data_IF_903016035719
#
_entry.id   IF_903016035719
#
_cell.length_a   1.000
_cell.length_b   1.000
_cell.length_c   1.000
_cell.angle_alpha   90.00
_cell.angle_beta   90.00
_cell.angle_gamma   90.00
#
_symmetry.space_group_name_H-M   'P 1'
#
loop_
_entity.id
_entity.type
_entity.pdbx_description
1 polymer ?
#
# COMPACT_ATOMS: atom_id res chain seq x y z
N UNK A 1 44.27 -29.46 53.52
CA UNK A 1 43.18 -28.18 53.21
C UNK A 1 43.22 -27.65 51.64
N UNK A 2 42.03 -27.96 50.92
CA UNK A 2 42.49 -27.74 49.36
C UNK A 2 41.22 -26.22 49.26
N UNK A 3 42.04 -24.99 48.93
CA UNK A 3 41.18 -23.94 49.45
C UNK A 3 40.39 -23.96 47.88
N UNK A 4 39.05 -23.96 47.85
CA UNK A 4 37.89 -23.92 46.52
C UNK A 4 38.18 -22.33 46.27
N UNK A 5 38.59 -21.45 45.00
CA UNK A 5 38.01 -20.81 44.19
C UNK A 5 36.81 -20.89 43.54
N UNK A 6 35.86 -20.30 43.63
CA UNK A 6 34.76 -20.46 43.20
C UNK A 6 34.86 -19.10 42.17
N UNK A 7 35.34 -19.66 40.79
CA UNK A 7 35.15 -18.39 40.03
C UNK A 7 33.43 -17.92 39.69
N UNK A 8 33.12 -16.60 39.84
CA UNK A 8 31.57 -16.21 39.53
C UNK A 8 31.57 -15.67 37.84
N UNK A 9 31.00 -16.65 37.29
CA UNK A 9 31.03 -15.86 35.82
C UNK A 9 29.82 -15.05 35.75
N UNK A 10 30.37 -13.89 35.60
CA UNK A 10 28.95 -12.61 35.40
C UNK A 10 28.85 -12.76 33.58
N UNK A 11 28.06 -13.31 33.33
CA UNK A 11 27.23 -13.33 31.99
C UNK A 11 26.67 -12.02 32.29
N UNK A 12 27.21 -11.09 31.10
CA UNK A 12 26.58 -9.90 30.96
C UNK A 12 25.51 -9.92 30.16
N UNK A 13 24.29 -10.42 30.13
CA UNK A 13 23.26 -9.79 28.93
C UNK A 13 23.34 -8.37 28.46
N UNK A 14 24.01 -8.00 27.49
CA UNK A 14 23.69 -7.22 26.68
C UNK A 14 22.05 -7.30 26.11
N UNK A 15 21.36 -6.66 27.24
CA UNK A 15 20.08 -6.59 26.38
C UNK A 15 20.27 -4.74 25.47
N UNK A 16 20.67 -5.59 24.47
CA UNK A 16 20.30 -4.21 22.89
C UNK A 16 19.08 -3.84 23.43
N UNK A 17 18.91 -3.10 23.91
CA UNK A 17 17.62 -1.89 24.08
C UNK A 17 17.15 -1.62 22.20
N UNK A 18 17.00 -2.01 21.48
CA UNK A 18 16.72 -1.16 20.14
C UNK A 18 16.02 -0.07 20.57
N UNK A 19 16.95 1.52 20.33
CA UNK A 19 16.22 2.60 20.59
C UNK A 19 15.81 2.71 19.09
N UNK A 20 14.43 2.51 18.96
CA UNK A 20 14.60 2.76 17.30
C UNK A 20 14.82 3.97 17.00
N UNK A 21 16.01 4.62 15.73
CA UNK A 21 16.87 5.79 15.59
C UNK A 21 15.50 6.55 15.53
N UNK A 22 15.37 8.16 16.26
CA UNK A 22 14.48 9.00 15.80
C UNK A 22 14.53 9.05 14.15
N UNK A 23 12.99 8.52 13.68
CA UNK A 23 12.76 8.96 12.12
C UNK A 23 13.27 10.37 12.03
N UNK A 24 13.84 10.93 11.09
CA UNK A 24 14.25 12.44 10.78
C UNK A 24 12.87 12.82 10.56
N UNK A 25 12.47 13.88 11.37
CA UNK A 25 11.27 15.06 11.15
C UNK A 25 11.65 15.21 9.68
N UNK A 26 10.57 15.03 8.63
CA UNK A 26 10.84 15.25 7.30
C UNK A 26 10.03 16.68 7.57
N UNK A 27 9.74 17.36 5.98
CA UNK A 27 9.15 18.60 5.47
C UNK A 27 8.02 18.27 6.50
N UNK A 28 7.49 19.64 6.69
CA UNK A 28 6.05 19.95 7.90
C UNK A 28 5.11 20.12 6.52
N UNK A 29 3.89 19.35 6.56
CA UNK A 29 3.11 19.77 5.63
C UNK A 29 1.76 20.13 6.31
N UNK A 30 1.31 21.06 5.79
CA UNK A 30 -0.10 21.72 6.38
C UNK A 30 -1.31 21.11 6.10
N UNK A 31 -1.35 21.01 5.00
CA UNK A 31 -2.67 20.61 4.30
C UNK A 31 -3.16 19.05 4.70
N UNK A 32 -1.58 17.94 3.96
CA UNK A 32 -2.10 17.05 4.60
C UNK A 32 -1.63 16.34 6.08
N UNK A 33 -2.52 15.83 6.74
CA UNK A 33 -2.07 15.21 7.94
C UNK A 33 -1.23 14.23 8.34
N UNK A 34 -0.98 13.34 7.60
CA UNK A 34 -0.50 12.05 8.14
C UNK A 34 0.44 11.96 6.70
N UNK A 35 1.52 11.46 6.88
CA UNK A 35 2.20 10.68 6.15
C UNK A 35 3.41 10.06 6.74
N UNK A 36 3.83 8.81 5.61
CA UNK A 36 4.90 8.39 6.05
C UNK A 36 6.23 7.94 4.79
N UNK A 37 7.21 7.83 4.69
CA UNK A 37 7.98 7.18 4.17
C UNK A 37 9.19 6.50 4.17
N UNK A 38 8.99 4.63 3.32
CA UNK A 38 10.05 4.31 4.07
C UNK A 38 10.82 3.96 3.02
N UNK A 39 11.86 3.79 2.84
CA UNK A 39 13.00 3.11 2.01
C UNK A 39 11.87 1.28 1.75
N UNK A 40 11.89 1.15 0.65
CA UNK A 40 10.92 -0.03 0.38
C UNK A 40 11.58 -0.85 -0.03
N UNK A 41 12.92 -1.60 0.27
CA UNK A 41 13.88 -2.54 0.37
C UNK A 41 14.02 -3.13 2.00
N UNK A 42 14.51 -2.49 2.76
CA UNK A 42 14.41 -2.44 4.01
C UNK A 42 13.33 -2.19 4.93
N UNK A 43 12.30 -1.16 4.68
CA UNK A 43 11.22 -0.87 5.28
C UNK A 43 11.84 0.12 6.96
N UNK A 44 13.16 0.96 6.38
CA UNK A 44 13.27 1.85 7.34
C UNK A 44 12.51 3.30 7.27
N UNK A 45 12.43 3.83 8.34
CA UNK A 45 11.41 5.40 8.14
C UNK A 45 12.45 6.20 7.43
N UNK A 46 12.13 6.81 6.76
CA UNK A 46 12.86 8.07 6.66
C UNK A 46 12.34 9.34 6.85
N UNK A 47 11.31 9.83 6.67
CA UNK A 47 10.64 11.13 6.81
C UNK A 47 9.51 10.69 7.60
N UNK A 48 8.52 11.18 8.34
CA UNK A 48 7.47 11.03 9.00
C UNK A 48 6.76 12.45 9.73
N UNK A 49 5.28 12.48 9.79
CA UNK A 49 4.36 13.41 10.40
C UNK A 49 3.06 12.72 11.19
N UNK A 50 2.81 12.30 12.20
CA UNK A 50 1.69 11.48 12.83
C UNK A 50 1.48 9.83 11.91
N UNK A 51 2.77 9.96 11.76
CA UNK A 51 2.54 8.07 11.14
C UNK A 51 1.71 7.36 11.39
N UNK A 52 1.49 6.87 13.20
CA UNK A 52 0.82 6.59 13.36
C UNK A 52 -0.38 6.65 13.66
N UNK A 53 -1.06 7.22 12.89
CA UNK A 53 -2.40 8.04 13.62
C UNK A 53 -3.37 7.47 12.27
N UNK A 54 -4.65 6.46 13.26
CA UNK A 54 -5.59 6.29 12.62
C UNK A 54 -5.98 6.84 11.89
N UNK A 55 -6.67 6.21 10.46
CA UNK A 55 -7.06 7.41 9.38
C UNK A 55 -8.03 6.66 8.51
N UNK A 56 -9.32 7.01 8.06
CA UNK A 56 -10.16 6.42 6.86
C UNK A 56 -9.15 6.43 5.50
N UNK A 57 -8.39 4.99 5.14
CA UNK A 57 -7.75 5.27 4.04
C UNK A 57 -8.32 5.21 2.74
N UNK A 58 -9.62 5.12 2.46
CA UNK A 58 -10.49 5.33 1.13
C UNK A 58 -9.91 3.66 0.69
N UNK A 59 -9.91 4.35 -0.85
CA UNK A 59 -9.16 3.21 -2.03
C UNK A 59 -7.91 2.48 -1.97
N UNK A 60 -7.48 3.15 -1.14
CA UNK A 60 -5.69 2.34 -0.94
C UNK A 60 -5.86 1.58 0.12
N UNK A 61 -6.88 0.83 0.36
CA UNK A 61 -7.19 -0.45 1.25
C UNK A 61 -7.15 -1.49 0.64
N UNK A 62 -7.51 -0.91 -1.29
CA UNK A 62 -7.24 -2.23 -2.38
C UNK A 62 -5.62 -2.56 -2.35
N UNK A 63 -4.74 -1.53 -2.06
CA UNK A 63 -3.28 -2.62 -1.63
C UNK A 63 -3.30 -3.77 -1.21
N UNK A 64 -3.69 -3.64 0.19
CA UNK A 64 -4.07 -4.75 0.70
C UNK A 64 -5.14 -6.57 -0.23
N UNK A 65 -6.16 -5.69 -0.37
CA UNK A 65 -7.02 -7.12 -1.32
C UNK A 65 -6.12 -7.33 -2.35
N UNK A 66 -5.54 -6.61 -3.14
CA UNK A 66 -5.12 -6.99 -4.38
C UNK A 66 -3.35 -7.77 -3.58
N UNK A 67 -2.75 -6.92 -3.33
CA UNK A 67 -1.59 -7.94 -2.38
C UNK A 67 -2.14 -9.39 -2.28
N UNK A 68 -3.19 -9.81 -1.41
CA UNK A 68 -3.34 -10.80 -1.02
C UNK A 68 -4.08 -11.71 -2.46
N UNK A 69 -4.24 -10.79 -3.26
CA UNK A 69 -5.21 -11.70 -4.65
C UNK A 69 -3.78 -12.30 -5.15
N UNK A 70 -2.88 -11.46 -5.73
CA UNK A 70 -1.42 -11.71 -6.19
C UNK A 70 -0.79 -12.97 -5.49
N UNK A 71 -0.77 -12.99 -3.85
CA UNK A 71 0.02 -13.82 -3.26
C UNK A 71 -0.82 -15.35 -3.24
N UNK A 72 -1.97 -15.54 -3.17
CA UNK A 72 -3.12 -16.66 -3.68
C UNK A 72 -2.75 -17.00 -5.38
N UNK A 73 -2.29 -16.51 -6.31
CA UNK A 73 -2.64 -16.48 -7.50
C UNK A 73 -1.00 -17.18 -7.69
N UNK A 74 0.17 -16.49 -7.17
CA UNK A 74 1.03 -17.49 -7.47
C UNK A 74 1.59 -16.84 -8.74
N UNK A 75 1.67 -15.71 -9.23
CA UNK A 75 1.97 -15.45 -10.64
C UNK A 75 0.64 -16.81 -11.94
N UNK A 76 0.08 -17.06 -11.41
CA UNK A 76 -1.00 -17.76 -11.85
C UNK A 76 -2.45 -17.07 -12.44
N UNK A 77 -2.25 -16.32 -13.15
CA UNK A 77 -3.40 -15.60 -13.12
C UNK A 77 -4.21 -15.88 -14.79
N UNK A 78 -3.68 -16.32 -15.70
CA UNK A 78 -4.43 -16.48 -16.94
C UNK A 78 -5.57 -17.70 -17.14
N UNK A 79 -5.49 -18.57 -16.43
CA UNK A 79 -6.45 -19.63 -16.29
C UNK A 79 -7.47 -19.66 -15.10
N UNK A 80 -7.38 -18.49 -14.18
CA UNK A 80 -8.24 -18.53 -13.06
C UNK A 80 -9.40 -17.63 -13.82
N UNK A 81 -10.79 -18.29 -13.44
CA UNK A 81 -11.87 -17.16 -13.91
C UNK A 81 -12.79 -17.31 -12.34
N UNK A 82 -13.21 -15.98 -12.35
CA UNK A 82 -13.84 -15.82 -11.44
C UNK A 82 -15.61 -15.79 -11.49
N UNK A 83 -16.52 -15.98 -11.06
CA UNK A 83 -17.66 -15.92 -10.95
C UNK A 83 -18.19 -14.72 -10.17
N UNK A 84 -18.91 -13.80 -10.46
CA UNK A 84 -19.47 -12.83 -9.93
C UNK A 84 -20.70 -12.66 -9.28
N UNK A 85 -20.54 -13.13 -8.03
CA UNK A 85 -21.77 -13.27 -7.12
C UNK A 85 -22.37 -11.71 -6.76
N UNK A 86 -24.11 -12.20 -6.19
CA UNK A 86 -24.49 -11.28 -5.70
C UNK A 86 -24.16 -10.12 -4.83
N UNK A 87 -23.79 -10.85 -4.01
CA UNK A 87 -22.67 -10.69 -2.86
C UNK A 87 -21.17 -9.37 -3.50
N UNK A 88 -20.98 -9.24 -4.44
CA UNK A 88 -20.08 -8.71 -5.01
C UNK A 88 -20.49 -7.22 -5.57
N UNK A 89 -21.92 -6.97 -6.10
CA UNK A 89 -22.12 -5.92 -6.78
C UNK A 89 -23.37 -5.50 -5.79
N UNK A 90 -24.60 -5.96 -5.33
CA UNK A 90 -25.78 -5.56 -4.32
C UNK A 90 -25.32 -5.12 -3.29
N UNK A 91 -24.17 -5.34 -2.45
CA UNK A 91 -23.72 -4.81 -1.47
C UNK A 91 -23.20 -3.73 -1.27
N UNK A 92 -22.73 -2.68 -2.67
CA UNK A 92 -22.60 -1.42 -3.14
C UNK A 92 -23.88 -0.80 -3.74
N UNK A 93 -24.79 -1.26 -3.52
CA UNK A 93 -26.10 -0.48 -3.68
C UNK A 93 -26.73 0.65 -3.03
N UNK A 94 -26.50 1.69 -3.76
CA UNK A 94 -26.90 3.08 -3.18
C UNK A 94 -25.48 3.97 -2.18
N UNK A 95 -24.31 3.10 -2.95
CA UNK A 95 -22.82 3.82 -2.60
C UNK A 95 -22.64 4.74 -3.54
N UNK A 96 -22.41 5.72 -3.61
CA UNK A 96 -21.60 6.72 -4.26
C UNK A 96 -20.24 5.83 -4.41
N UNK A 97 -19.50 4.66 -5.09
CA UNK A 97 -18.53 4.35 -5.05
C UNK A 97 -17.78 3.87 -6.82
N UNK A 98 -16.65 3.98 -6.72
CA UNK A 98 -16.16 3.18 -8.17
C UNK A 98 -16.18 1.97 -8.60
N UNK A 99 -17.16 1.27 -9.59
CA UNK A 99 -17.12 0.14 -10.29
C UNK A 99 -17.09 0.39 -11.70
N UNK A 100 -16.88 -1.44 -12.02
CA UNK A 100 -16.54 -1.36 -13.32
C UNK A 100 -17.93 -1.95 -14.15
N UNK A 101 -19.31 -1.77 -13.26
CA UNK A 101 -20.55 -2.41 -13.80
C UNK A 101 -20.61 -3.76 -13.62
N UNK A 102 -19.95 -4.11 -12.73
CA UNK A 102 -20.39 -6.33 -13.06
C UNK A 102 -21.49 -6.73 -13.07
N UNK A 103 -22.00 -7.50 -13.37
CA UNK A 103 -23.32 -7.93 -13.28
C UNK A 103 -23.33 -9.58 -13.01
N UNK A 104 -23.60 -10.20 -11.42
CA UNK A 104 -24.34 -11.27 -11.28
C UNK A 104 -24.31 -12.15 -12.05
N UNK A 105 -23.75 -13.28 -12.20
CA UNK A 105 -23.21 -14.27 -13.12
C UNK A 105 -22.10 -14.16 -14.03
N UNK A 106 -21.58 -13.02 -13.90
CA UNK A 106 -20.74 -12.63 -14.63
C UNK A 106 -19.39 -13.25 -14.54
N UNK A 107 -18.65 -13.80 -15.55
CA UNK A 107 -17.06 -15.08 -15.73
C UNK A 107 -15.99 -13.91 -16.07
N UNK A 108 -15.03 -13.47 -14.38
CA UNK A 108 -14.51 -12.66 -15.39
C UNK A 108 -12.78 -13.23 -14.87
N UNK A 109 -11.86 -13.07 -16.10
CA UNK A 109 -10.84 -13.48 -15.85
C UNK A 109 -9.83 -12.88 -14.50
N UNK A 110 -9.81 -13.63 -13.79
CA UNK A 110 -8.39 -12.69 -12.81
C UNK A 110 -7.67 -11.58 -12.55
N UNK A 111 -6.85 -11.72 -14.00
CA UNK A 111 -6.19 -10.43 -14.79
C UNK A 111 -7.41 -9.19 -14.34
N UNK A 112 -8.17 -9.63 -15.58
CA UNK A 112 -9.21 -8.37 -15.59
C UNK A 112 -9.45 -7.87 -14.24
N UNK A 113 -9.96 -8.64 -13.19
CA UNK A 113 -10.46 -8.33 -11.96
C UNK A 113 -9.04 -7.49 -10.97
N UNK A 114 -8.02 -7.98 -11.02
CA UNK A 114 -6.53 -7.20 -10.86
C UNK A 114 -6.56 -5.78 -11.27
N UNK A 115 -6.85 -5.34 -12.52
CA UNK A 115 -6.56 -4.59 -13.64
C UNK A 115 -7.50 -3.38 -13.30
N UNK A 116 -8.63 -3.84 -12.72
CA UNK A 116 -9.96 -3.05 -13.22
C UNK A 116 -10.02 -2.46 -11.10
N UNK A 117 -9.39 -3.57 -10.20
CA UNK A 117 -9.25 -3.13 -8.95
C UNK A 117 -8.51 -1.80 -8.91
N UNK A 118 -7.03 -2.72 -9.57
CA UNK A 118 -6.30 -0.98 -9.91
C UNK A 118 -6.20 -0.08 -10.03
N UNK A 119 -6.95 0.05 -11.48
CA UNK A 119 -6.71 1.07 -12.39
C UNK A 119 -8.19 2.25 -12.41
N UNK A 120 -9.57 1.66 -12.75
CA UNK A 120 -10.48 2.01 -12.52
C UNK A 120 -10.82 2.47 -11.03
N UNK A 121 -10.00 1.71 -9.99
CA UNK A 121 -10.71 1.72 -8.44
C UNK A 121 -11.88 0.95 -8.00
N UNK A 122 -12.03 -0.07 -8.87
CA UNK A 122 -13.17 -1.10 -8.89
C UNK A 122 -13.64 -1.67 -7.69
N UNK A 123 -14.75 -0.86 -7.14
CA UNK A 123 -15.09 -1.38 -6.05
C UNK A 123 -15.33 -3.14 -5.70
N UNK A 124 -16.11 -3.61 -6.90
CA UNK A 124 -17.14 -4.16 -7.36
C UNK A 124 -16.08 -5.84 -7.84
N UNK A 125 -14.61 -5.13 -8.31
CA UNK A 125 -13.89 -5.80 -8.35
C UNK A 125 -12.93 -5.91 -7.33
N UNK A 126 -12.80 -5.32 -6.11
CA UNK A 126 -11.96 -5.30 -4.81
C UNK A 126 -12.87 -6.56 -4.09
N UNK A 127 -14.41 -6.68 -4.29
CA UNK A 127 -15.52 -7.46 -3.49
C UNK A 127 -14.69 -8.78 -4.01
N UNK A 128 -15.04 -8.78 -5.68
CA UNK A 128 -14.76 -10.06 -6.02
C UNK A 128 -13.40 -11.05 -6.02
N UNK A 129 -12.43 -9.91 -5.68
CA UNK A 129 -10.81 -10.36 -5.47
C UNK A 129 -11.41 -10.80 -4.17
N UNK A 130 -11.98 -10.24 -3.00
CA UNK A 130 -12.26 -10.34 -1.49
C UNK A 130 -12.18 -12.14 -1.48
N UNK A 131 -13.75 -12.10 -2.23
CA UNK A 131 -14.52 -14.05 -1.99
C UNK A 131 -12.95 -14.58 -2.55
N UNK A 132 -12.52 -14.66 -3.90
CA UNK A 132 -11.47 -15.37 -4.47
C UNK A 132 -10.67 -15.59 -3.09
N UNK A 133 -10.13 -14.31 -2.36
CA UNK A 133 -8.99 -14.77 -1.78
C UNK A 133 -9.65 -15.52 0.10
N UNK A 134 -10.89 -15.17 0.26
CA UNK A 134 -11.37 -15.98 1.31
C UNK A 134 -12.19 -17.45 0.54
N UNK A 135 -11.97 -17.94 -0.65
CA UNK A 135 -12.64 -19.09 -1.01
C UNK A 135 -14.21 -19.62 -0.87
N UNK A 136 -15.00 -17.82 -0.76
CA UNK A 136 -15.88 -18.37 -1.02
C UNK A 136 -16.94 -17.06 -0.36
N UNK A 137 -16.36 -16.30 0.45
CA UNK A 137 -17.40 -14.91 0.72
C UNK A 137 -16.51 -13.70 0.66
N UNK A 138 -17.14 -12.57 0.64
CA UNK A 138 -16.10 -11.16 0.86
C UNK A 138 -15.55 -11.25 2.18
N UNK A 139 -16.60 -11.91 3.63
CA UNK A 139 -16.09 -11.44 4.77
C UNK A 139 -14.85 -12.61 5.27
N UNK A 140 -15.08 -13.75 4.87
CA UNK A 140 -13.33 -14.49 4.80
C UNK A 140 -12.25 -13.46 3.97
N UNK A 141 -12.72 -13.10 2.87
CA UNK A 141 -11.43 -12.25 2.43
C UNK A 141 -10.92 -10.71 3.34
N UNK A 142 -12.09 -9.86 4.37
CA UNK A 142 -11.51 -9.35 5.21
C UNK A 142 -11.22 -9.96 6.39
N UNK A 143 -11.61 -11.22 6.82
CA UNK A 143 -10.79 -11.83 7.45
C UNK A 143 -9.33 -12.22 7.27
N UNK A 144 -9.21 -12.82 6.35
CA UNK A 144 -7.82 -12.90 5.58
C UNK A 144 -6.76 -11.40 5.66
N UNK A 145 -7.28 -10.69 5.14
CA UNK A 145 -7.15 -9.26 5.48
C UNK A 145 -6.85 -8.76 6.55
N UNK A 146 -7.36 -8.99 7.69
CA UNK A 146 -6.99 -8.56 9.29
C UNK A 146 -6.12 -9.87 9.19
N UNK A 147 -6.03 -10.86 8.96
CA UNK A 147 -4.97 -11.78 9.72
C UNK A 147 -3.85 -11.36 9.01
N UNK A 148 -3.55 -10.99 8.17
CA UNK A 148 -2.25 -10.50 7.58
C UNK A 148 -1.96 -9.29 7.71
N UNK A 149 -3.08 -8.33 8.93
CA UNK A 149 -2.51 -7.00 9.52
C UNK A 149 -1.82 -7.71 10.87
N UNK A 150 -2.61 -8.64 11.06
CA UNK A 150 -1.68 -9.61 12.57
C UNK A 150 -0.38 -10.40 12.30
N UNK A 151 -0.17 -10.49 11.10
CA UNK A 151 0.84 -11.15 10.56
C UNK A 151 2.45 -10.41 10.29
N UNK A 152 2.21 -8.95 9.79
CA UNK A 152 2.39 -7.97 9.85
C UNK A 152 2.87 -7.55 11.51
N UNK A 153 2.51 -7.79 12.39
CA UNK A 153 2.41 -7.09 13.43
C UNK A 153 2.15 -5.12 13.45
N UNK A 154 0.94 -5.09 12.54
CA UNK A 154 0.60 -3.80 12.28
C UNK A 154 -0.41 -3.71 13.00
N UNK A 155 -0.24 -2.30 13.97
CA UNK A 155 -1.12 -1.93 15.03
C UNK A 155 -2.21 -0.71 15.34
N UNK A 156 -2.15 -0.25 14.35
CA UNK A 156 -3.34 0.65 13.93
C UNK A 156 -3.64 0.47 12.32
N UNK A 157 -4.02 -0.89 12.25
CA UNK A 157 -4.82 -1.05 10.82
C UNK A 157 -5.67 -2.31 10.99
N UNK A 158 -7.45 -1.68 11.10
CA UNK A 158 -8.73 -2.76 11.00
C UNK A 158 -9.18 -2.43 9.72
N UNK A 159 -9.68 -3.36 8.97
CA UNK A 159 -10.52 -3.61 7.79
C UNK A 159 -11.69 -3.92 8.14
N UNK A 160 -12.71 -3.63 7.64
CA UNK A 160 -14.34 -3.46 8.10
C UNK A 160 -14.38 -4.21 6.03
N UNK A 161 -14.11 -3.72 5.07
CA UNK A 161 -14.58 -4.06 3.84
C UNK A 161 -13.38 -3.97 3.14
N UNK A 162 -13.04 -4.62 1.39
CA UNK A 162 -11.82 -4.68 1.01
C UNK A 162 -11.64 -3.54 -0.01
N UNK A 163 -12.82 -2.69 -0.02
CA UNK A 163 -12.84 -1.82 -1.34
C UNK A 163 -12.27 -0.05 -0.33
N UNK A 164 -12.47 -0.09 0.75
CA UNK A 164 -11.97 1.41 1.48
C UNK A 164 -13.32 2.27 1.43
N UNK A 165 -14.66 1.83 1.23
CA UNK A 165 -15.51 2.58 2.01
C UNK A 165 -15.95 3.05 3.46
N UNK A 166 -15.75 4.25 3.93
CA UNK A 166 -15.85 4.64 5.46
C UNK A 166 -16.60 3.66 5.95
N UNK A 167 -16.04 3.44 6.70
CA UNK A 167 -16.53 2.69 7.87
C UNK A 167 -15.92 3.17 9.32
N UNK A 168 -16.45 3.04 10.43
CA UNK A 168 -16.07 3.59 12.19
C UNK A 168 -15.36 1.82 12.18
N UNK A 169 -14.70 0.83 11.89
CA UNK A 169 -14.16 0.03 11.95
C UNK A 169 -13.16 -0.02 11.09
N UNK A 170 -12.95 0.94 9.88
CA UNK A 170 -12.26 0.90 8.88
C UNK A 170 -11.44 1.82 8.89
N UNK A 171 -9.73 1.15 9.41
CA UNK A 171 -9.04 2.67 9.41
C UNK A 171 -7.66 2.29 9.08
N UNK A 172 -6.51 2.82 9.20
CA UNK A 172 -4.95 2.06 9.14
C UNK A 172 -4.29 3.91 9.36
N UNK A 173 -3.59 3.46 9.75
CA UNK A 173 -1.67 4.22 9.77
C UNK A 173 -1.47 4.49 8.16
N UNK A 174 -0.36 5.39 8.06
CA UNK A 174 0.37 5.96 7.48
C UNK A 174 1.66 4.66 7.26
N UNK A 175 1.95 4.72 8.55
CA UNK A 175 2.87 3.57 8.73
C UNK A 175 2.33 2.24 8.15
N UNK A 176 1.78 1.85 8.69
CA UNK A 176 0.75 0.48 8.52
C UNK A 176 0.59 0.10 7.02
N UNK A 177 0.51 1.41 5.96
CA UNK A 177 -0.09 0.95 5.11
C UNK A 177 1.16 1.09 4.03
N UNK A 178 2.24 1.68 4.20
CA UNK A 178 3.93 1.98 3.95
C UNK A 178 4.18 0.38 3.65
N UNK A 179 4.12 -0.23 5.34
CA UNK A 179 4.14 -1.68 5.38
C UNK A 179 3.73 -2.77 4.48
N UNK A 180 2.51 -2.42 4.15
CA UNK A 180 1.37 -3.50 3.58
C UNK A 180 1.83 -3.62 2.16
N UNK A 181 2.45 -1.96 1.55
CA UNK A 181 2.46 -1.84 0.12
C UNK A 181 3.83 -2.71 0.07
N UNK A 182 4.88 -2.60 1.03
CA UNK A 182 5.91 -3.23 1.11
C UNK A 182 5.96 -4.50 1.00
N UNK A 183 4.86 -5.35 1.69
CA UNK A 183 4.99 -6.44 1.42
C UNK A 183 3.88 -6.80 0.29
N UNK A 184 3.37 -6.19 -0.27
CA UNK A 184 2.48 -6.47 -1.45
C UNK A 184 3.24 -6.46 -2.70
N UNK A 185 4.50 -5.69 -2.72
CA UNK A 185 5.51 -5.57 -3.68
C UNK A 185 6.28 -6.88 -3.48
N UNK A 186 6.35 -7.62 -2.58
CA UNK A 186 7.16 -8.59 -2.43
C UNK A 186 6.25 -10.29 -3.42
N UNK A 187 4.68 -10.00 -3.48
CA UNK A 187 3.62 -10.92 -4.09
C UNK A 187 4.01 -11.00 -5.51
N UNK A 188 4.21 -12.15 -5.97
CA UNK A 188 4.24 -12.68 -7.55
C UNK A 188 2.90 -11.76 -8.13
N UNK A 189 3.74 -10.67 -9.37
CA UNK A 189 3.00 -9.99 -10.04
C UNK A 189 2.29 -8.54 -9.29
N UNK A 190 2.10 -8.33 -8.17
CA UNK A 190 1.29 -7.44 -7.49
C UNK A 190 2.40 -6.41 -8.31
N UNK A 191 3.52 -6.43 -8.39
CA UNK A 191 4.50 -4.64 -8.44
C UNK A 191 4.14 -4.91 -10.36
N UNK A 192 3.85 -5.61 -11.35
CA UNK A 192 3.20 -5.57 -12.69
C UNK A 192 1.95 -4.68 -12.77
N UNK A 193 1.33 -5.05 -12.20
CA UNK A 193 -0.44 -5.14 -11.66
C UNK A 193 -0.41 -3.37 -10.73
N UNK A 194 0.60 -3.18 -10.12
CA UNK A 194 0.43 -1.76 -9.34
C UNK A 194 1.23 -0.96 -10.46
N UNK A 195 2.24 -1.20 -10.71
CA UNK A 195 2.76 -0.19 -12.01
C UNK A 195 2.39 -0.16 -13.10
N UNK A 196 1.60 -0.35 -13.91
CA UNK A 196 0.79 -0.60 -14.96
C UNK A 196 0.15 1.07 -15.22
N UNK A 197 0.93 1.03 -16.45
CA UNK A 197 0.22 2.75 -16.55
C UNK A 197 0.01 2.69 -18.20
N UNK A 198 -0.23 1.55 -19.04
CA UNK A 198 -0.91 1.93 -20.39
C UNK A 198 -2.39 1.34 -20.21
N UNK A 199 -3.08 2.28 -20.70
CA UNK A 199 -4.60 1.28 -20.60
C UNK A 199 -5.15 -0.14 -20.97
N UNK A 200 -5.44 -0.28 -20.28
CA UNK A 200 -6.07 -1.97 -20.12
C UNK A 200 -7.54 -1.71 -20.78
N UNK A 201 -7.48 -3.42 -21.27
CA UNK A 201 -8.12 -3.68 -22.43
C UNK A 201 -9.05 -4.64 -21.37
N UNK A 202 -10.43 -4.84 -21.36
CA UNK A 202 -10.93 -5.73 -20.32
C UNK A 202 -12.27 -6.44 -21.65
N UNK A 203 -12.10 -7.43 -22.28
CA UNK A 203 -12.85 -8.14 -23.59
C UNK A 203 -14.58 -8.46 -22.88
N UNK A 204 -15.13 -8.59 -24.02
CA UNK A 204 -16.85 -8.75 -23.37
C UNK A 204 -16.62 -10.16 -22.76
N UNK A 205 -17.53 -10.35 -21.97
CA UNK A 205 -17.43 -11.72 -20.85
C UNK A 205 -18.81 -12.46 -21.23
N UNK A 206 -19.13 -13.66 -20.92
CA UNK A 206 -20.29 -14.43 -20.94
C UNK A 206 -21.81 -13.16 -20.76
N UNK A 207 -21.80 -11.94 -19.77
CA UNK A 207 -22.82 -11.51 -19.76
C UNK A 207 -22.99 -10.51 -20.77
N UNK A 208 -21.64 -9.55 -20.54
CA UNK A 208 -21.42 -8.06 -21.08
C UNK A 208 -20.58 -8.19 -22.42
N UNK A 209 -21.51 -7.47 -23.33
CA UNK A 209 -20.67 -8.26 -24.72
C UNK A 209 -19.87 -6.62 -25.00
N UNK A 210 -19.49 -5.68 -24.40
CA UNK A 210 -19.05 -4.42 -24.52
C UNK A 210 -17.65 -4.32 -23.92
N UNK A 211 -16.54 -4.15 -24.60
CA UNK A 211 -15.64 -3.75 -23.79
C UNK A 211 -15.17 -2.94 -22.97
N UNK A 212 -14.04 -3.04 -21.94
CA UNK A 212 -14.06 -1.92 -20.94
C UNK A 212 -12.67 -1.62 -20.93
N UNK A 213 -12.27 -0.35 -21.25
CA UNK A 213 -11.00 0.24 -21.20
C UNK A 213 -10.91 0.89 -19.82
N UNK A 214 -9.78 0.56 -19.15
CA UNK A 214 -9.06 1.41 -17.60
C UNK A 214 -8.06 1.84 -18.34
N UNK A 215 -8.23 3.45 -18.16
CA UNK A 215 -6.95 4.50 -18.17
C UNK A 215 -6.31 4.83 -16.84
N UNK A 216 -4.74 5.17 -17.00
CA UNK A 216 -4.17 5.85 -15.86
C UNK A 216 -5.04 7.13 -15.39
N UNK A 217 -5.15 6.93 -13.65
CA UNK A 217 -6.13 7.96 -13.66
C UNK A 217 -4.94 9.17 -12.27
N UNK A 218 -4.16 8.70 -11.99
CA UNK A 218 -2.84 9.39 -11.23
C UNK A 218 -2.41 10.38 -11.95
N UNK A 219 -2.46 11.69 -11.80
CA UNK A 219 -2.12 13.12 -12.56
C UNK A 219 -0.49 12.91 -12.40
N UNK A 220 0.13 12.32 -11.31
CA UNK A 220 1.40 12.28 -11.24
C UNK A 220 2.43 11.19 -12.04
N UNK A 221 1.49 10.19 -12.88
CA UNK A 221 1.61 9.16 -13.54
C UNK A 221 1.58 9.37 -15.36
N UNK A 222 0.86 10.47 -15.38
CA UNK A 222 0.30 10.81 -16.63
C UNK A 222 1.40 12.06 -17.07
N UNK A 223 1.87 11.28 -18.62
CA UNK A 223 3.07 12.76 -19.01
C UNK A 223 2.97 13.92 -19.13
N UNK A 224 1.62 14.30 -19.90
CA UNK A 224 1.09 15.53 -19.79
C UNK A 224 0.66 16.33 -18.73
N UNK A 225 0.47 15.72 -17.88
CA UNK A 225 0.14 16.29 -16.21
C UNK A 225 1.22 17.33 -15.93
N UNK A 226 0.57 18.75 -15.40
CA UNK A 226 1.32 19.97 -14.27
C UNK A 226 2.15 18.67 -13.59
N UNK A 227 1.38 17.77 -12.45
CA UNK A 227 2.26 17.29 -11.67
C UNK A 227 2.85 15.67 -11.79
N UNK A 228 3.37 15.42 -12.89
CA UNK A 228 3.70 14.12 -13.55
C UNK A 228 5.39 14.02 -12.93
N UNK A 229 5.35 13.29 -12.34
CA UNK A 229 7.06 13.19 -11.67
C UNK A 229 7.18 11.16 -12.17
N UNK A 230 8.47 11.80 -12.78
CA UNK A 230 9.12 10.53 -13.46
C UNK A 230 9.39 9.52 -12.57
N UNK A 231 9.61 9.67 -11.24
CA UNK A 231 10.13 8.63 -10.40
C UNK A 231 8.98 8.01 -9.86
N UNK A 232 7.89 8.54 -9.66
CA UNK A 232 6.60 7.46 -9.46
C UNK A 232 6.09 6.75 -10.18
N UNK A 233 6.34 5.49 -9.65
CA UNK A 233 6.75 3.86 -10.48
C UNK A 233 4.73 3.42 -10.14
N UNK A 234 4.41 3.42 -9.48
CA UNK A 234 2.68 3.05 -9.20
C UNK A 234 1.93 3.47 -8.33
N UNK A 235 1.16 3.44 -7.95
CA UNK A 235 0.12 4.27 -7.27
C UNK A 235 -1.36 4.13 -7.10
N UNK A 236 -1.55 4.01 -5.55
CA UNK A 236 -3.19 3.90 -5.81
C UNK A 236 -3.80 4.98 -5.08
N UNK A 237 -4.94 5.75 -5.36
CA UNK A 237 -5.11 6.99 -5.37
C UNK A 237 -6.82 6.48 -4.48
N UNK A 238 -7.27 7.66 -3.35
CA UNK A 238 -8.42 7.23 -2.16
C UNK A 238 -9.10 8.46 -2.23
N UNK A 239 -9.87 8.33 -2.24
CA UNK A 239 -11.27 9.88 -2.08
C UNK A 239 -12.37 9.08 -0.94
N UNK A 240 -13.09 9.64 -0.07
CA UNK A 240 -14.02 9.28 0.64
C UNK A 240 -14.19 11.22 1.50
N UNK A 241 -15.58 11.44 1.36
CA UNK A 241 -15.83 12.58 2.07
C UNK A 241 -14.98 12.72 3.36
N UNK A 242 -15.23 11.56 4.10
CA UNK A 242 -14.68 11.19 5.49
C UNK A 242 -13.06 11.22 5.33
N UNK A 243 -12.28 10.38 4.79
CA UNK A 243 -11.11 10.16 4.48
C UNK A 243 -10.47 11.33 3.57
N UNK A 244 -11.19 12.07 3.13
CA UNK A 244 -10.47 13.31 2.47
C UNK A 244 -9.46 12.30 1.42
N UNK A 245 -8.26 13.33 0.84
CA UNK A 245 -7.33 12.33 -0.23
C UNK A 245 -6.25 11.79 0.46
N UNK A 246 -6.68 10.60 0.24
CA UNK A 246 -5.19 9.27 0.47
C UNK A 246 -4.46 9.05 -1.13
N UNK A 247 -2.95 9.31 -0.59
CA UNK A 247 -2.07 8.17 -1.66
C UNK A 247 -1.36 7.54 -1.04
N UNK A 248 -1.05 6.28 -1.68
CA UNK A 248 0.11 5.57 -1.37
C UNK A 248 0.65 5.30 -3.13
N UNK A 249 2.45 5.32 -3.13
CA UNK A 249 3.12 5.25 -4.29
C UNK A 249 4.64 4.55 -4.10
N UNK A 250 4.62 3.62 -4.70
CA UNK A 250 5.89 3.64 -4.81
C UNK A 250 7.19 4.49 -6.17
N UNK A 251 8.14 4.89 -5.46
CA UNK A 251 8.92 5.62 -6.43
C UNK A 251 10.02 4.92 -6.34
N UNK A 252 10.76 5.38 -7.63
CA UNK A 252 12.20 5.08 -7.65
C UNK A 252 13.10 6.21 -8.88
N UNK A 253 14.04 6.16 -8.54
CA UNK A 253 15.34 7.03 -8.70
C UNK A 253 16.50 7.12 -8.13
N UNK A 254 17.34 6.72 -9.48
CA UNK A 254 18.71 6.40 -9.46
C UNK A 254 18.99 4.60 -8.46
N UNK A 255 18.36 4.05 -8.56
CA UNK A 255 18.16 2.38 -7.94
C UNK A 255 17.65 2.75 -6.30
N UNK A 256 17.58 4.01 -6.05
CA UNK A 256 16.56 4.26 -4.80
C UNK A 256 15.71 3.47 -4.52
N UNK A 257 14.61 2.87 -4.08
CA UNK A 257 12.94 2.75 -4.26
C UNK A 257 12.45 3.56 -3.00
N UNK A 258 11.51 4.24 -3.01
CA UNK A 258 11.01 4.46 -1.53
C UNK A 258 9.37 4.48 -1.91
N UNK A 259 8.96 4.12 -0.79
CA UNK A 259 7.39 4.30 -0.25
C UNK A 259 6.88 5.38 0.12
N UNK A 260 5.83 5.81 -0.28
CA UNK A 260 5.55 7.45 0.23
C UNK A 260 4.03 6.95 0.06
N UNK A 261 3.31 7.23 1.54
CA UNK A 261 1.76 7.15 1.92
C UNK A 261 1.52 8.70 2.16
N UNK A 262 0.27 9.21 2.09
CA UNK A 262 0.28 10.57 2.55
C UNK A 262 -1.89 9.97 2.91
N UNK A 263 -1.91 10.45 4.13
CA UNK A 263 -3.68 10.74 4.31
C UNK A 263 -4.26 11.73 4.69
N UNK A 264 -5.30 11.98 4.49
CA UNK A 264 -6.31 13.45 5.01
C UNK A 264 -5.89 14.59 4.05
N UNK A 265 -5.37 14.68 3.01
CA UNK A 265 -5.22 15.90 2.66
C UNK A 265 -6.36 16.57 1.81
N UNK A 266 -6.31 17.67 2.44
CA UNK A 266 -7.77 18.50 2.66
C UNK A 266 -8.22 18.61 0.91
N UNK A 267 -7.71 19.00 -0.24
CA UNK A 267 -7.65 18.80 -1.45
C UNK A 267 -7.18 18.04 -2.70
N UNK A 268 -7.24 17.94 -3.69
CA UNK A 268 -6.97 16.53 -4.75
C UNK A 268 -5.50 17.77 -5.26
N UNK A 269 -5.11 19.00 -5.02
CA UNK A 269 -3.79 19.52 -5.17
C UNK A 269 -3.15 19.46 -4.40
N UNK A 270 -3.26 19.28 -3.28
CA UNK A 270 -2.43 19.14 -2.02
C UNK A 270 -1.81 17.78 -1.96
N UNK A 271 -2.40 16.78 -2.15
CA UNK A 271 -2.16 15.60 -2.00
C UNK A 271 -0.60 15.61 -2.96
N UNK A 272 -1.22 15.93 -4.54
CA UNK A 272 -0.06 15.98 -5.53
C UNK A 272 1.04 16.92 -4.90
N UNK A 273 1.21 18.46 -4.38
CA UNK A 273 1.81 19.04 -4.37
C UNK A 273 2.92 18.22 -2.93
N UNK A 274 2.05 17.86 -2.08
CA UNK A 274 2.51 17.45 -0.60
C UNK A 274 3.51 16.12 -1.14
N UNK A 275 3.11 15.61 -2.09
CA UNK A 275 3.77 14.14 -2.31
C UNK A 275 5.35 14.23 -3.41
N UNK A 276 5.19 15.28 -4.37
CA UNK A 276 6.24 15.87 -4.72
C UNK A 276 6.98 16.38 -3.58
N UNK A 277 6.98 17.28 -2.66
CA UNK A 277 7.39 17.98 -1.62
C UNK A 277 8.39 16.60 -0.96
N UNK A 278 7.61 15.65 -0.61
CA UNK A 278 7.97 14.38 0.10
C UNK A 278 8.63 13.60 -0.66
N UNK A 279 8.76 13.43 -2.03
CA UNK A 279 9.90 12.84 -2.68
C UNK A 279 10.58 13.52 -3.22
N UNK A 280 10.91 14.66 -3.08
CA UNK A 280 12.23 16.11 -3.49
C UNK A 280 12.89 15.89 -2.05
N UNK A 281 12.54 15.75 -1.15
CA UNK A 281 13.18 15.94 0.04
C UNK A 281 13.82 14.75 0.68
N UNK A 282 13.31 13.56 0.40
CA UNK A 282 13.61 11.89 0.08
C UNK A 282 14.78 11.77 -0.96
N UNK A 283 14.55 11.89 -2.27
CA UNK A 283 15.70 11.57 -3.15
C UNK A 283 16.78 12.58 -2.82
N UNK A 284 16.38 13.44 -2.18
CA UNK A 284 17.68 14.57 -2.51
C UNK A 284 18.44 14.18 -0.74
N UNK A 285 17.66 13.65 -0.21
CA UNK A 285 18.60 13.48 1.66
C UNK A 285 19.26 12.42 1.86
N UNK A 286 18.52 11.19 0.94
CA UNK A 286 18.68 9.90 1.13
C UNK A 286 19.84 9.28 -0.14
N UNK A 287 19.82 10.19 -0.80
CA UNK A 287 20.85 9.37 -2.72
C UNK A 287 22.04 8.90 -2.23
N UNK A 288 22.68 8.74 -0.91
CA UNK A 288 23.52 8.21 -0.53
C UNK A 288 23.77 6.72 0.13
N UNK A 289 22.65 5.98 -0.09
CA UNK A 289 22.56 4.40 0.65
C UNK A 289 22.42 3.56 -0.66
N UNK A 290 23.01 3.81 -1.89
CA UNK A 290 23.13 2.65 -2.69
C UNK A 290 24.31 1.31 -2.72
N UNK A 291 24.92 1.47 -1.60
CA UNK A 291 26.09 0.83 -1.05
C UNK A 291 25.81 -0.42 0.06
N UNK A 292 24.51 -0.49 0.83
CA UNK A 292 23.89 -0.99 1.59
C UNK A 292 23.55 -2.71 1.15
N UNK A 293 24.00 -3.36 1.48
CA UNK A 293 24.11 -5.03 1.01
C UNK A 293 22.61 -5.24 1.14
N UNK A 294 22.02 -6.02 0.15
CA UNK A 294 20.56 -6.06 0.45
C UNK A 294 20.58 -7.13 1.21
N UNK A 295 19.70 -7.21 2.30
CA UNK A 295 19.58 -7.76 3.58
C UNK A 295 20.58 -8.47 4.63
N UNK A 296 20.29 -7.68 5.61
CA UNK A 296 21.32 -8.94 7.12
C UNK A 296 22.19 -7.30 7.44
N UNK A 297 21.78 -6.11 7.00
CA UNK A 297 23.10 -5.46 7.71
C UNK A 297 22.60 -4.05 8.42
N UNK A 298 22.58 -4.22 9.63
CA UNK A 298 21.74 -3.18 10.74
C UNK A 298 23.22 -2.25 10.30
N UNK A 299 23.01 -1.23 9.60
CA UNK A 299 24.06 -0.11 9.64
C UNK A 299 23.91 1.10 10.32
N UNK A 300 24.38 1.31 11.30
CA UNK A 300 25.00 2.51 12.11
C UNK A 300 24.96 3.64 11.14
N UNK A 301 23.48 4.44 10.68
CA UNK A 301 23.40 5.33 9.99
C UNK A 301 24.30 6.96 10.50
N UNK A 302 25.47 7.11 10.09
CA UNK A 302 25.94 8.52 10.89
C UNK A 302 24.76 9.63 10.71
N UNK A 303 24.51 10.09 12.48
CA UNK A 303 23.45 11.23 12.61
C UNK A 303 24.74 12.41 11.65
N UNK A 304 24.26 12.80 10.65
CA UNK A 304 24.31 14.00 9.91
C UNK A 304 23.83 15.29 10.51
N UNK A 305 24.71 15.72 11.52
CA UNK A 305 24.18 17.07 12.34
C UNK A 305 24.04 17.13 13.97
N UNK A 306 25.17 17.57 14.15
CA UNK A 306 26.12 18.25 15.25
C UNK A 306 26.93 18.81 15.43
N UNK A 307 27.27 19.66 14.44
CA UNK A 307 28.52 21.03 14.49
C UNK A 307 27.74 22.00 15.59
N UNK A 308 28.41 21.94 16.81
CA UNK A 308 28.23 23.06 17.83
C UNK A 308 29.08 23.70 17.95
#
# INVERSE_FOLDING_TARGET
MKKLTAALCVVLLMICVFVPGAAAAGPALGATRAYCIIDADTGLVLAQQNMNEELHPASITKVMTLGLACEKAQGNWDDIKLTVTHEDVYSLAGTDSSHIALREGEEVPLTDALYATQMASANDGANLLAEYVGEGTIADGVAKMNARVEELGLAHTHFANPHGISDEDHYTSCYDMAQILRWALEQPGFEQVFTRNEMYTMDPTNIQPVTRYFSQQDKMRIGSSRYHITSVKGSKLGYTNTARYSYACLAEQNGVRLICVTMQSELSTDKYNDVRTLLDYAFSTFTGYTDLPARGVTAQLPVMGGGG
#
